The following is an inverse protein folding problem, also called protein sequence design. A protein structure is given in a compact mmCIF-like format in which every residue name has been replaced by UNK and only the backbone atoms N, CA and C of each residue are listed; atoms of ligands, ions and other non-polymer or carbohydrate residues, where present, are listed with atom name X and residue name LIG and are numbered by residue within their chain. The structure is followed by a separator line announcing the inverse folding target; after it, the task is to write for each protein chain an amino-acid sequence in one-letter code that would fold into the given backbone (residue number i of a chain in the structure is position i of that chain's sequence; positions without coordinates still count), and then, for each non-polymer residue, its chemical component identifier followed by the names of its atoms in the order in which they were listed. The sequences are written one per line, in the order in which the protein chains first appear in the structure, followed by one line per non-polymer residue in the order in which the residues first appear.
data_IF_326959845370
#
_entry.id   IF_326959845370
#
_cell.length_a   1.000
_cell.length_b   1.000
_cell.length_c   1.000
_cell.angle_alpha   90.00
_cell.angle_beta   90.00
_cell.angle_gamma   90.00
#
_symmetry.space_group_name_H-M   'P 1'
#
loop_
_entity.id
_entity.type
_entity.pdbx_description
1 polymer ?
#
# COMPACT_ATOMS: atom_id res chain seq x y z
N UNK A 1 24.64 6.36 -16.04
CA UNK A 1 24.13 7.16 -15.13
C UNK A 1 24.79 6.27 -13.76
N UNK A 2 25.63 7.97 -12.87
CA UNK A 2 26.16 7.65 -12.28
C UNK A 2 25.18 7.01 -10.73
N UNK A 3 25.42 5.98 -9.53
CA UNK A 3 25.20 5.83 -8.80
C UNK A 3 25.48 6.96 -7.07
N UNK A 4 24.58 7.47 -6.63
CA UNK A 4 24.64 7.89 -5.68
C UNK A 4 24.93 7.28 -4.05
N UNK A 5 25.51 7.83 -3.56
CA UNK A 5 26.44 7.30 -2.42
C UNK A 5 26.10 7.89 -0.91
N UNK A 6 25.27 7.74 0.06
CA UNK A 6 25.43 8.33 1.37
C UNK A 6 25.92 7.53 2.19
N UNK A 7 26.64 8.31 3.18
CA UNK A 7 27.40 8.08 4.22
C UNK A 7 27.35 8.96 5.76
N UNK A 8 27.13 8.30 6.58
CA UNK A 8 27.14 9.05 8.27
C UNK A 8 28.65 9.66 8.16
N UNK A 9 29.20 9.95 8.90
CA UNK A 9 30.62 10.87 9.13
C UNK A 9 31.86 10.00 9.17
N UNK A 10 31.20 8.54 9.96
CA UNK A 10 32.77 8.00 10.02
C UNK A 10 32.46 6.47 9.37
N UNK A 11 31.44 7.35 8.17
CA UNK A 11 31.69 6.29 6.66
C UNK A 11 31.36 4.77 7.12
N UNK A 12 30.69 4.23 8.35
CA UNK A 12 30.56 2.83 8.92
C UNK A 12 28.73 2.57 8.33
N UNK A 13 27.75 3.40 7.77
CA UNK A 13 27.00 3.05 6.94
C UNK A 13 27.00 3.59 5.40
N UNK A 14 26.87 3.07 4.45
CA UNK A 14 26.76 3.11 3.30
C UNK A 14 25.24 2.91 2.31
N UNK A 15 24.94 3.55 2.05
CA UNK A 15 23.60 3.62 1.19
C UNK A 15 23.92 4.05 -0.06
N UNK A 16 23.19 2.64 -0.78
CA UNK A 16 23.72 2.64 -2.15
C UNK A 16 22.10 3.41 -3.29
N UNK A 17 21.88 4.29 -3.68
CA UNK A 17 21.01 4.52 -4.31
C UNK A 17 20.88 4.41 -5.75
N UNK A 18 20.30 3.47 -6.21
CA UNK A 18 20.27 3.62 -7.90
C UNK A 18 19.50 4.86 -8.09
N UNK A 19 19.47 5.33 -9.68
CA UNK A 19 18.83 6.20 -10.79
C UNK A 19 17.16 5.56 -10.88
N UNK A 20 17.24 4.40 -11.17
CA UNK A 20 15.72 3.68 -10.94
C UNK A 20 15.11 4.16 -10.37
N UNK A 21 15.70 4.33 -8.55
CA UNK A 21 15.02 4.47 -7.62
C UNK A 21 14.43 6.10 -7.39
N UNK A 22 14.69 6.76 -8.02
CA UNK A 22 14.20 8.27 -8.68
C UNK A 22 13.31 8.10 -9.15
N UNK A 23 12.96 7.39 -10.40
CA UNK A 23 11.60 7.48 -10.69
C UNK A 23 11.04 5.94 -11.34
N UNK A 24 9.35 5.91 -10.63
CA UNK A 24 9.08 5.20 -10.22
C UNK A 24 8.12 4.81 -11.26
N UNK A 25 7.72 4.21 -12.43
CA UNK A 25 6.46 3.41 -12.98
C UNK A 25 5.60 2.44 -12.23
N UNK A 26 4.54 2.64 -12.80
CA UNK A 26 3.17 1.91 -12.33
C UNK A 26 2.51 1.91 -13.50
N UNK A 27 1.62 0.98 -13.64
CA UNK A 27 0.43 0.55 -14.61
C UNK A 27 -0.60 0.86 -13.52
N UNK A 28 -1.75 1.30 -13.73
CA UNK A 28 -3.03 1.67 -13.22
C UNK A 28 -4.11 1.44 -14.39
N UNK A 29 -5.02 1.05 -14.80
CA UNK A 29 -5.60 0.89 -15.00
C UNK A 29 -5.47 0.40 -16.52
N UNK A 30 -4.17 0.14 -16.95
CA UNK A 30 -3.79 0.15 -18.39
C UNK A 30 -2.94 1.24 -18.46
N UNK A 31 -2.63 1.97 -18.00
CA UNK A 31 -2.03 3.55 -17.97
C UNK A 31 -0.82 3.50 -17.43
N UNK A 32 0.51 3.81 -18.19
CA UNK A 32 1.34 3.89 -17.50
C UNK A 32 1.90 5.23 -16.98
N UNK A 33 2.24 5.51 -15.36
CA UNK A 33 2.15 6.47 -14.99
C UNK A 33 4.14 6.46 -14.60
N UNK A 34 4.75 7.56 -14.23
CA UNK A 34 5.89 8.04 -14.05
C UNK A 34 6.01 8.32 -12.74
N UNK A 35 6.50 8.44 -11.34
CA UNK A 35 6.34 9.32 -10.54
C UNK A 35 7.85 9.19 -10.12
N UNK A 36 8.19 10.77 -9.60
CA UNK A 36 9.49 11.00 -9.55
C UNK A 36 9.43 11.30 -7.81
N UNK A 37 10.55 10.77 -7.54
CA UNK A 37 10.72 10.01 -6.10
C UNK A 37 11.89 10.36 -5.23
N UNK A 38 12.91 11.35 -6.35
CA UNK A 38 14.12 11.67 -5.80
C UNK A 38 14.32 12.25 -4.32
N UNK A 39 13.61 13.43 -4.11
CA UNK A 39 13.78 14.44 -3.07
C UNK A 39 13.34 12.97 -1.53
N UNK A 40 12.36 12.25 -2.13
CA UNK A 40 12.04 11.83 -0.96
C UNK A 40 12.68 10.19 -0.64
N UNK A 41 13.05 10.27 -1.71
CA UNK A 41 14.31 8.87 -1.61
C UNK A 41 15.45 9.39 -0.42
N UNK A 42 16.21 10.43 -1.52
CA UNK A 42 17.44 10.88 -0.56
C UNK A 42 17.23 11.19 0.71
N UNK A 43 15.85 11.97 1.23
CA UNK A 43 15.99 12.09 2.55
C UNK A 43 15.53 10.71 3.22
N UNK A 44 14.96 9.71 3.12
CA UNK A 44 14.68 8.25 3.35
C UNK A 44 16.32 7.99 3.66
N UNK A 45 17.25 7.76 2.76
CA UNK A 45 18.39 7.75 2.45
C UNK A 45 19.66 8.29 3.34
N UNK A 46 19.33 9.72 3.70
CA UNK A 46 19.91 10.20 4.75
C UNK A 46 19.64 9.97 6.23
N UNK A 47 18.26 9.29 6.44
CA UNK A 47 17.67 8.99 7.96
C UNK A 47 18.00 7.43 8.15
N UNK A 48 18.16 6.66 7.28
CA UNK A 48 19.02 5.11 7.15
C UNK A 48 20.21 5.68 7.58
N UNK A 49 21.22 6.29 6.92
CA UNK A 49 22.47 6.35 6.81
C UNK A 49 22.77 7.30 8.40
N UNK A 50 21.82 8.28 8.68
CA UNK A 50 22.07 8.99 10.03
C UNK A 50 21.70 8.14 11.97
N UNK A 51 20.90 6.90 11.03
CA UNK A 51 20.47 6.05 12.29
C UNK A 51 20.92 5.00 12.81
N UNK A 52 21.77 4.27 13.80
CA UNK A 52 22.57 3.22 14.11
C UNK A 52 21.66 1.96 14.12
N UNK A 53 20.48 2.08 13.81
CA UNK A 53 19.61 0.79 13.97
C UNK A 53 17.95 0.77 13.43
N UNK A 54 17.81 1.36 11.81
CA UNK A 54 16.94 1.80 10.74
C UNK A 54 15.85 0.53 11.30
N UNK A 55 14.64 0.93 11.51
CA UNK A 55 13.23 0.17 11.61
C UNK A 55 13.26 -0.56 10.17
N UNK A 56 13.35 -2.29 10.41
CA UNK A 56 13.46 -3.20 9.17
C UNK A 56 11.40 -3.28 9.23
N UNK A 57 11.10 -3.22 7.89
CA UNK A 57 9.51 -3.32 7.87
C UNK A 57 9.50 -4.88 6.64
N UNK A 58 8.94 -5.96 6.85
CA UNK A 58 8.93 -7.19 6.55
C UNK A 58 8.02 -7.42 6.08
N UNK A 59 7.79 -7.50 4.49
CA UNK A 59 6.45 -7.85 3.64
C UNK A 59 6.61 -9.97 4.00
N UNK A 60 6.21 -9.80 4.65
CA UNK A 60 6.23 -11.25 4.78
C UNK A 60 4.99 -12.19 3.25
N UNK A 61 5.96 -13.47 3.43
CA UNK A 61 6.18 -14.50 2.38
C UNK A 61 5.84 -15.74 2.42
N UNK A 62 5.42 -16.54 1.45
CA UNK A 62 4.73 -18.09 1.93
C UNK A 62 3.72 -18.59 1.78
N UNK A 63 2.52 -18.15 2.02
CA UNK A 63 1.62 -18.41 2.25
C UNK A 63 0.19 -17.93 0.76
N UNK A 64 0.60 -17.49 0.15
CA UNK A 64 0.08 -16.11 -1.36
C UNK A 64 0.06 -14.69 -0.55
N UNK A 65 0.71 -14.48 0.13
CA UNK A 65 0.64 -12.99 0.82
C UNK A 65 0.80 -11.83 -0.72
N UNK A 66 0.33 -10.87 -0.36
CA UNK A 66 0.62 -9.42 -1.79
C UNK A 66 2.32 -9.36 -1.19
N UNK A 67 2.39 -9.00 -2.40
CA UNK A 67 4.08 -8.59 -2.32
C UNK A 67 4.49 -7.55 -1.95
N UNK A 68 5.75 -7.14 -1.55
CA UNK A 68 6.41 -5.66 -2.05
C UNK A 68 5.80 -4.77 -3.60
N UNK A 69 5.98 -5.55 -4.26
CA UNK A 69 5.81 -5.42 -6.12
C UNK A 69 4.26 -5.06 -6.00
N UNK A 70 2.90 -5.97 -5.52
CA UNK A 70 1.80 -5.53 -5.27
C UNK A 70 1.32 -4.33 -4.56
N UNK A 71 2.43 -4.03 -3.65
CA UNK A 71 2.55 -2.79 -2.72
C UNK A 71 3.72 -1.85 -2.87
N UNK A 72 4.05 -1.68 -4.25
CA UNK A 72 5.13 -0.63 -4.46
C UNK A 72 4.99 0.69 -4.13
N UNK A 73 3.98 0.94 -4.14
CA UNK A 73 3.57 2.70 -3.27
C UNK A 73 3.96 2.57 -1.88
N UNK A 74 3.15 1.78 -0.85
CA UNK A 74 3.69 1.79 0.34
C UNK A 74 5.04 1.81 0.55
N UNK A 75 6.03 -0.03 -0.35
CA UNK A 75 6.98 0.10 0.37
C UNK A 75 7.72 1.35 -0.45
N UNK A 76 7.93 2.23 -1.67
CA UNK A 76 8.64 3.61 -1.73
C UNK A 76 8.41 4.18 -0.95
N UNK A 77 6.97 4.68 -0.31
CA UNK A 77 6.94 5.56 0.82
C UNK A 77 7.51 5.08 1.96
N UNK A 78 7.60 3.93 2.15
CA UNK A 78 8.37 3.66 3.92
C UNK A 78 9.32 4.05 3.77
N UNK A 79 10.50 3.54 2.70
CA UNK A 79 12.03 4.10 2.17
C UNK A 79 12.25 5.22 2.57
N UNK A 80 10.80 6.30 1.75
CA UNK A 80 10.76 7.48 1.69
C UNK A 80 11.11 8.23 3.12
N UNK A 81 10.45 7.69 4.24
CA UNK A 81 10.31 7.37 6.04
C UNK A 81 11.46 7.06 6.53
N UNK A 82 12.23 6.61 5.91
CA UNK A 82 13.66 5.81 6.53
C UNK A 82 13.98 4.70 7.09
N UNK A 83 12.72 4.03 6.68
CA UNK A 83 12.43 2.42 7.20
C UNK A 83 13.34 1.51 5.77
N UNK A 84 13.63 0.63 6.44
CA UNK A 84 14.47 -0.66 5.46
C UNK A 84 13.13 -1.18 5.48
N UNK A 85 12.87 -1.84 3.92
CA UNK A 85 12.35 -2.57 3.30
C UNK A 85 12.34 -3.67 2.95
N UNK A 86 11.93 -4.96 3.49
CA UNK A 86 12.61 -6.28 3.23
C UNK A 86 11.49 -7.07 3.14
N UNK A 87 11.66 -8.18 1.87
CA UNK A 87 10.43 -9.14 2.20
C UNK A 87 11.26 -11.00 2.59
N UNK A 88 10.19 -11.92 2.72
CA UNK A 88 11.11 -12.75 3.59
C UNK A 88 9.63 -13.86 3.84
N UNK A 89 10.49 -14.75 4.17
CA UNK A 89 9.77 -16.22 4.92
C UNK A 89 9.78 -16.29 6.34
N UNK A 90 8.70 -16.23 7.31
CA UNK A 90 8.83 -15.79 8.62
C UNK A 90 10.21 -16.99 9.35
N UNK A 91 10.03 -18.17 8.23
CA UNK A 91 10.80 -19.50 8.93
C UNK A 91 12.21 -19.30 8.90
N UNK A 92 12.48 -17.76 7.74
CA UNK A 92 14.11 -17.92 7.31
C UNK A 92 14.30 -15.97 8.00
N UNK A 93 13.53 -15.07 8.27
CA UNK A 93 13.91 -14.38 8.42
C UNK A 93 14.21 -13.97 10.01
N UNK A 94 15.25 -13.23 10.19
CA UNK A 94 15.29 -12.70 11.91
C UNK A 94 15.34 -11.49 12.11
N UNK A 95 13.97 -10.71 12.43
CA UNK A 95 13.49 -9.31 12.30
C UNK A 95 14.13 -9.47 13.84
N UNK A 96 14.62 -8.29 13.71
CA UNK A 96 14.91 -7.52 15.73
C UNK A 96 13.66 -7.27 16.04
N UNK A 97 13.14 -7.17 17.46
CA UNK A 97 12.05 -7.12 18.01
C UNK A 97 11.34 -5.50 17.55
N UNK A 98 12.57 -3.89 17.31
CA UNK A 98 11.65 -3.21 16.80
C UNK A 98 11.19 -3.05 15.24
N UNK A 99 11.57 -4.06 14.64
CA UNK A 99 11.69 -4.27 13.30
C UNK A 99 9.57 -4.81 13.10
N UNK A 100 9.22 -4.62 11.90
CA UNK A 100 7.56 -5.02 11.58
C UNK A 100 7.12 -5.75 10.71
N UNK A 101 6.62 -6.91 10.62
CA UNK A 101 5.84 -7.28 9.61
C UNK A 101 4.56 -7.26 9.46
N UNK A 102 4.86 -7.10 8.21
CA UNK A 102 3.31 -7.29 7.77
C UNK A 102 2.47 -8.60 6.71
N UNK A 103 1.83 -9.08 7.60
CA UNK A 103 1.45 -9.85 6.46
C UNK A 103 -0.25 -9.26 6.14
N UNK A 104 -0.07 -9.66 4.80
CA UNK A 104 -0.85 -8.94 3.77
C UNK A 104 -1.90 -9.78 2.71
N UNK A 105 -3.03 -10.12 2.88
CA UNK A 105 -3.63 -11.32 2.22
C UNK A 105 -3.19 -12.62 2.46
N UNK A 106 -2.92 -13.46 3.16
CA UNK A 106 -2.52 -14.80 3.00
C UNK A 106 -3.88 -15.62 2.62
N UNK A 107 -3.10 -16.60 1.70
CA UNK A 107 -4.36 -17.69 0.88
C UNK A 107 -4.20 -18.50 1.60
N UNK A 108 -2.86 -19.20 2.09
CA UNK A 108 -3.01 -19.83 2.89
C UNK A 108 -2.53 -20.31 4.27
N UNK A 109 -2.84 -21.39 5.24
CA UNK A 109 -2.82 -21.17 6.69
C UNK A 109 -1.00 -21.17 6.79
N UNK A 110 -0.68 -20.48 8.27
CA UNK A 110 0.90 -20.94 8.77
C UNK A 110 0.76 -21.87 9.09
N UNK A 111 2.04 -22.68 9.54
CA UNK A 111 2.45 -24.11 10.14
C UNK A 111 1.97 -23.73 11.21
N UNK A 112 2.04 -24.66 12.00
CA UNK A 112 2.17 -24.41 13.51
C UNK A 112 3.61 -23.93 14.18
N UNK A 113 4.19 -23.98 13.39
CA UNK A 113 5.95 -23.85 13.87
C UNK A 113 6.03 -22.59 13.55
N UNK A 114 5.46 -21.84 12.25
CA UNK A 114 5.23 -20.18 11.65
C UNK A 114 4.64 -19.35 13.03
N UNK A 115 3.05 -20.01 13.30
CA UNK A 115 2.45 -19.35 13.88
C UNK A 115 3.14 -19.46 15.67
N UNK A 116 3.61 -20.20 15.83
CA UNK A 116 4.83 -20.04 17.03
C UNK A 116 5.97 -19.26 17.02
N UNK A 117 6.37 -18.68 16.26
CA UNK A 117 7.21 -17.99 15.67
C UNK A 117 6.75 -16.58 15.94
N UNK A 118 5.48 -16.37 15.33
CA UNK A 118 5.11 -14.74 15.30
C UNK A 118 4.23 -14.39 16.09
N UNK A 119 4.37 -15.79 17.09
CA UNK A 119 3.80 -14.96 18.58
C UNK A 119 5.01 -15.27 19.02
N UNK A 120 5.83 -15.59 19.29
CA UNK A 120 7.42 -15.44 19.80
C UNK A 120 7.54 -14.60 19.44
N UNK A 121 7.59 -13.87 18.54
CA UNK A 121 8.01 -12.63 18.15
C UNK A 121 7.19 -11.21 18.30
N UNK A 122 5.74 -11.75 18.64
CA UNK A 122 5.33 -10.32 19.53
C UNK A 122 5.32 -10.71 20.77
N UNK A 123 5.89 -11.76 21.32
CA UNK A 123 5.74 -11.95 23.11
C UNK A 123 7.01 -11.15 23.32
N UNK A 124 7.75 -11.10 22.93
CA UNK A 124 9.22 -9.95 22.78
C UNK A 124 8.99 -8.82 22.04
N UNK A 125 7.91 -8.14 22.42
CA UNK A 125 7.80 -6.73 21.87
C UNK A 125 7.91 -6.13 20.67
N UNK A 126 7.56 -7.34 19.44
CA UNK A 126 7.62 -7.58 18.07
C UNK A 126 6.05 -6.51 17.64
N UNK A 127 5.93 -6.10 16.73
CA UNK A 127 5.00 -5.34 16.02
C UNK A 127 4.69 -6.40 14.47
N UNK A 128 3.38 -6.35 14.48
CA UNK A 128 2.95 -6.74 13.48
C UNK A 128 1.40 -6.20 12.96
N UNK A 129 1.49 -6.10 11.52
CA UNK A 129 0.35 -5.37 10.85
C UNK A 129 0.01 -6.90 9.97
N UNK A 130 -1.37 -7.12 10.08
CA UNK A 130 -2.49 -7.87 9.21
C UNK A 130 -3.21 -7.05 8.43
N UNK A 131 -3.48 -7.17 7.17
CA UNK A 131 -4.41 -6.69 6.15
C UNK A 131 -5.28 -7.88 5.45
N UNK A 132 -5.97 -8.23 5.69
CA UNK A 132 -7.60 -8.89 5.09
C UNK A 132 -8.47 -8.36 4.73
N UNK A 133 -9.22 -8.62 3.51
CA UNK A 133 -9.98 -8.34 3.22
C UNK A 133 -11.18 -9.54 2.80
N UNK A 134 -12.38 -8.98 2.54
CA UNK A 134 -13.57 -10.13 2.34
C UNK A 134 -13.20 -11.59 1.54
N UNK A 135 -11.94 -11.41 0.49
CA UNK A 135 -11.73 -12.56 -0.09
C UNK A 135 -11.10 -13.53 0.27
N UNK A 136 -11.00 -13.12 1.64
CA UNK A 136 -9.63 -13.95 2.29
C UNK A 136 -10.23 -14.92 3.19
N UNK A 137 -9.82 -16.03 2.96
CA UNK A 137 -10.15 -17.47 3.66
C UNK A 137 -10.23 -17.87 5.23
N UNK A 138 -10.75 -16.82 6.10
CA UNK A 138 -10.52 -16.97 7.78
C UNK A 138 -11.09 -18.17 7.78
N UNK A 139 -11.71 -19.36 7.05
CA UNK A 139 -11.91 -20.45 7.86
C UNK A 139 -11.41 -21.65 7.64
N UNK A 140 -10.10 -21.01 6.95
CA UNK A 140 -8.83 -21.91 6.72
C UNK A 140 -7.76 -21.26 7.41
N UNK A 141 -7.22 -19.66 7.98
CA UNK A 141 -6.72 -19.51 8.09
C UNK A 141 -6.64 -19.70 10.00
N UNK A 142 -6.72 -20.94 10.17
CA UNK A 142 -6.82 -21.18 11.48
C UNK A 142 -5.87 -20.77 13.02
N UNK A 143 -4.28 -21.10 12.46
CA UNK A 143 -3.40 -20.63 12.92
C UNK A 143 -3.33 -18.91 13.16
N UNK A 144 -3.65 -18.07 12.18
CA UNK A 144 -3.81 -16.75 12.00
C UNK A 144 -4.63 -16.35 12.94
N UNK A 145 -5.59 -16.93 12.88
CA UNK A 145 -6.89 -15.94 13.98
C UNK A 145 -6.70 -16.48 15.70
N UNK A 146 -5.80 -17.76 15.64
CA UNK A 146 -5.18 -18.21 16.91
C UNK A 146 -4.71 -17.07 17.25
N UNK A 147 -3.63 -16.84 16.79
CA UNK A 147 -2.63 -15.79 17.03
C UNK A 147 -3.75 -13.99 17.22
N UNK A 148 -3.91 -14.34 16.45
CA UNK A 148 -4.75 -12.85 16.47
C UNK A 148 -5.19 -12.57 18.00
N UNK A 149 -6.54 -13.98 18.18
CA UNK A 149 -7.22 -14.17 19.35
C UNK A 149 -6.52 -13.80 20.64
N UNK A 150 -5.13 -14.09 20.79
CA UNK A 150 -4.11 -13.80 21.52
C UNK A 150 -4.24 -12.53 22.39
N UNK A 151 -4.39 -11.64 21.60
CA UNK A 151 -4.37 -10.34 21.80
C UNK A 151 -6.03 -9.83 21.75
N UNK A 152 -7.00 -9.93 22.22
CA UNK A 152 -8.17 -9.89 21.94
C UNK A 152 -8.96 -9.60 20.43
N UNK A 153 -8.26 -9.98 19.57
CA UNK A 153 -8.41 -9.48 18.16
C UNK A 153 -8.69 -10.48 17.11
N UNK A 154 -9.48 -10.19 16.11
CA UNK A 154 -10.02 -11.34 15.18
C UNK A 154 -10.75 -10.92 13.91
N UNK A 155 -10.16 -11.57 13.10
CA UNK A 155 -11.05 -11.33 12.00
C UNK A 155 -12.80 -12.08 11.68
N UNK A 156 -13.58 -11.32 11.12
CA UNK A 156 -15.18 -11.75 10.59
C UNK A 156 -15.17 -11.92 9.58
N UNK A 157 -15.40 -13.19 8.78
CA UNK A 157 -15.96 -13.83 7.55
C UNK A 157 -17.20 -12.96 6.83
N UNK A 158 -17.20 -12.40 6.37
CA UNK A 158 -18.19 -11.94 5.28
C UNK A 158 -17.83 -10.23 4.96
N UNK A 159 -18.97 -9.15 3.82
CA UNK A 159 -18.11 -8.39 3.00
C UNK A 159 -19.43 -7.47 3.89
N UNK A 160 -18.33 -5.93 4.10
CA UNK A 160 -19.39 -4.88 4.88
C UNK A 160 -19.02 -3.73 4.01
N UNK A 161 -20.79 -3.43 3.99
CA UNK A 161 -20.54 -2.52 2.89
C UNK A 161 -21.58 -0.95 3.67
N UNK A 162 -21.06 -0.09 3.16
CA UNK A 162 -21.67 1.12 3.70
C UNK A 162 -22.93 1.65 3.03
N UNK A 163 -23.75 2.25 3.40
CA UNK A 163 -25.24 2.59 2.84
C UNK A 163 -24.99 3.76 1.59
N UNK A 164 -25.70 3.41 0.62
CA UNK A 164 -25.33 4.61 -0.38
C UNK A 164 -25.67 6.14 -0.12
N UNK A 165 -26.20 6.28 1.28
CA UNK A 165 -26.41 7.69 1.16
C UNK A 165 -24.91 8.50 2.26
N UNK A 166 -23.73 7.32 2.80
CA UNK A 166 -22.89 7.76 3.18
C UNK A 166 -21.64 7.95 2.10
N UNK A 167 -22.15 7.35 0.53
CA UNK A 167 -20.85 7.33 -0.05
C UNK A 167 -21.51 8.50 -1.53
N UNK A 168 -21.67 9.58 -1.01
CA UNK A 168 -22.09 10.94 -1.80
C UNK A 168 -21.52 11.20 -3.08
N UNK A 169 -19.99 10.38 -3.38
CA UNK A 169 -19.14 10.33 -4.34
C UNK A 169 -18.90 9.86 -5.16
N UNK A 170 -19.30 8.25 -5.00
CA UNK A 170 -19.77 6.89 -5.29
C UNK A 170 -20.69 6.29 -5.60
N UNK A 171 -21.67 7.07 -5.89
CA UNK A 171 -23.02 6.83 -6.51
C UNK A 171 -22.99 4.99 -6.87
N UNK A 172 -22.55 4.81 -8.04
CA UNK A 172 -22.23 3.45 -8.67
C UNK A 172 -20.70 2.13 -7.86
N UNK A 173 -21.18 2.60 -7.31
CA UNK A 173 -19.50 1.41 -5.95
C UNK A 173 -20.53 1.22 -4.91
N UNK A 174 -21.21 0.38 -4.64
CA UNK A 174 -21.79 1.06 -3.24
C UNK A 174 -20.97 -0.56 -2.37
N UNK A 175 -19.97 -1.06 -2.80
CA UNK A 175 -18.97 -1.88 -2.26
C UNK A 175 -17.71 -1.17 -1.66
N UNK A 176 -18.04 0.45 -1.58
CA UNK A 176 -17.24 0.31 -0.69
C UNK A 176 -16.58 1.95 -0.10
N UNK A 177 -16.08 1.46 1.19
CA UNK A 177 -16.26 2.06 2.76
C UNK A 177 -15.61 3.24 2.48
N UNK A 178 -15.93 4.26 3.06
CA UNK A 178 -15.38 5.18 3.73
C UNK A 178 -15.87 5.35 5.39
N UNK A 179 -14.80 5.19 6.17
CA UNK A 179 -14.95 4.19 6.93
C UNK A 179 -14.40 5.77 8.20
N UNK A 180 -15.10 5.80 9.22
CA UNK A 180 -14.63 6.92 10.35
C UNK A 180 -13.53 6.58 10.75
N UNK A 181 -12.17 7.25 10.60
CA UNK A 181 -11.18 7.55 11.35
C UNK A 181 -10.56 7.86 12.91
N UNK A 182 -10.11 7.18 13.56
CA UNK A 182 -9.63 7.35 14.96
C UNK A 182 -9.27 9.08 15.09
N UNK A 183 -9.62 9.76 15.92
CA UNK A 183 -8.79 11.19 16.48
C UNK A 183 -7.72 11.25 16.36
N UNK A 184 -6.73 10.58 16.70
CA UNK A 184 -5.43 10.50 17.18
C UNK A 184 -4.48 10.80 15.34
N UNK A 185 -5.35 10.40 14.18
CA UNK A 185 -5.02 10.50 12.81
C UNK A 185 -5.43 11.80 12.23
N UNK A 186 -4.21 12.33 11.76
CA UNK A 186 -4.64 13.81 11.15
C UNK A 186 -5.06 13.64 9.42
N UNK A 187 -5.89 13.18 9.15
CA UNK A 187 -6.62 12.53 7.84
C UNK A 187 -7.24 13.49 7.13
N UNK A 188 -6.65 14.31 6.40
CA UNK A 188 -7.83 15.77 6.36
C UNK A 188 -8.12 15.26 4.90
N UNK A 189 -8.09 14.07 3.87
CA UNK A 189 -9.28 13.51 3.33
C UNK A 189 -9.84 11.95 3.15
N UNK A 190 -9.88 11.40 2.61
CA UNK A 190 -10.29 10.72 2.52
C UNK A 190 -9.95 8.91 2.33
N UNK A 191 -10.64 8.15 3.63
CA UNK A 191 -10.09 6.56 3.22
C UNK A 191 -10.85 5.69 2.73
N UNK A 192 -10.52 4.68 1.61
CA UNK A 192 -11.60 3.91 0.60
C UNK A 192 -10.83 2.12 1.34
N UNK A 193 -11.39 1.42 1.78
CA UNK A 193 -11.55 -0.07 2.22
C UNK A 193 -12.26 -0.96 1.25
N UNK A 194 -11.79 -1.26 -0.20
CA UNK A 194 -12.19 -1.95 -1.10
C UNK A 194 -12.82 -3.49 -0.28
N UNK A 195 -14.04 -4.25 -0.62
CA UNK A 195 -14.22 -5.53 -0.02
C UNK A 195 -13.55 -5.57 1.05
N UNK A 196 -14.20 -4.79 2.19
CA UNK A 196 -13.48 -4.81 3.98
C UNK A 196 -14.32 -6.25 4.17
N UNK A 197 -13.67 -7.35 4.50
CA UNK A 197 -14.23 -7.67 6.38
C UNK A 197 -14.70 -6.90 7.48
N UNK A 198 -14.77 -7.54 8.54
CA UNK A 198 -15.42 -7.24 9.92
C UNK A 198 -13.87 -7.57 10.68
N UNK A 199 -14.06 -6.89 11.67
CA UNK A 199 -13.03 -7.26 12.91
C UNK A 199 -13.92 -7.31 14.02
N UNK A 200 -13.37 -8.39 14.78
CA UNK A 200 -14.15 -8.75 16.31
C UNK A 200 -13.31 -8.76 17.42
N UNK A 201 -13.19 -8.62 18.20
CA UNK A 201 -12.88 -8.53 19.65
C UNK A 201 -13.81 -9.60 20.59
N UNK A 202 -12.88 -10.75 20.22
CA UNK A 202 -13.86 -12.27 20.93
C UNK A 202 -13.90 -12.31 22.74
N UNK A 203 -12.48 -11.08 23.12
CA UNK A 203 -12.37 -11.56 24.63
C UNK A 203 -11.05 -10.50 24.85
N UNK A 204 -11.92 -9.80 25.97
CA UNK A 204 -10.37 -8.75 26.56
C UNK A 204 -9.68 -9.67 27.51
N UNK A 205 -8.20 -9.01 26.81
CA UNK A 205 -6.71 -10.02 27.22
C UNK A 205 -6.15 -9.18 28.21
N UNK A 206 -6.18 -9.70 29.91
CA UNK A 206 -5.36 -9.34 30.51
C UNK A 206 -3.61 -8.52 30.24
N UNK A 207 -3.46 -7.19 30.21
CA UNK A 207 -2.36 -6.34 29.67
C UNK A 207 -2.59 -5.85 28.27
N UNK A 208 -3.61 -6.35 27.62
CA UNK A 208 -3.48 -5.52 26.13
C UNK A 208 -4.85 -4.99 26.33
N UNK A 209 -4.10 -3.57 25.70
CA UNK A 209 -5.15 -2.86 25.18
C UNK A 209 -5.78 -2.48 23.54
N UNK A 210 -6.64 -2.56 23.61
CA UNK A 210 -7.62 -2.47 22.24
C UNK A 210 -7.91 -1.42 21.85
N UNK A 211 -7.06 -0.69 20.80
CA UNK A 211 -7.94 0.76 20.38
C UNK A 211 -8.55 0.73 19.39
N UNK A 212 -9.82 1.05 18.98
CA UNK A 212 -10.34 1.21 17.62
C UNK A 212 -9.84 2.02 16.25
N UNK A 213 -9.46 1.95 15.42
CA UNK A 213 -8.73 2.84 14.37
C UNK A 213 -9.92 3.23 13.41
N UNK A 214 -10.44 2.42 12.71
CA UNK A 214 -11.40 2.82 11.47
C UNK A 214 -12.88 1.63 12.50
N UNK A 215 -13.76 2.40 12.35
CA UNK A 215 -15.06 1.86 12.40
C UNK A 215 -16.03 2.86 11.33
N UNK A 216 -17.26 1.52 10.61
CA UNK A 216 -18.14 2.08 9.64
C UNK A 216 -19.05 2.92 10.55
N UNK A 217 -20.33 3.64 9.94
CA UNK A 217 -21.64 3.90 10.36
C UNK A 217 -21.95 2.84 10.92
N UNK A 218 -23.03 3.29 11.63
CA UNK A 218 -24.41 2.85 12.23
C UNK A 218 -25.27 1.84 11.33
N UNK A 219 -25.00 2.21 9.94
CA UNK A 219 -25.64 1.75 9.16
C UNK A 219 -25.23 0.69 8.15
N UNK A 220 -23.85 0.57 8.12
CA UNK A 220 -23.08 -0.23 7.32
C UNK A 220 -24.07 -1.54 7.70
N UNK A 221 -23.37 -2.64 6.92
CA UNK A 221 -24.43 -3.73 6.45
C UNK A 221 -23.42 -4.90 6.36
N UNK A 222 -23.39 -5.94 6.59
CA UNK A 222 -22.45 -7.16 6.74
C UNK A 222 -23.17 -8.52 6.13
N UNK A 223 -22.47 -8.61 5.11
CA UNK A 223 -23.22 -9.99 4.46
C UNK A 223 -22.60 -10.97 4.03
N UNK A 224 -22.85 -11.97 5.27
CA UNK A 224 -21.62 -13.26 5.59
C UNK A 224 -21.38 -13.76 4.30
N UNK A 225 -21.72 -14.09 3.34
CA UNK A 225 -21.21 -14.67 2.11
C UNK A 225 -21.10 -13.52 0.86
N UNK A 226 -19.56 -13.99 1.38
CA UNK A 226 -19.18 -12.50 0.17
C UNK A 226 -18.35 -13.57 -1.34
N UNK A 227 -18.99 -14.27 -1.61
CA UNK A 227 -18.92 -15.49 -2.62
C UNK A 227 -19.58 -14.77 -3.86
N UNK A 228 -18.69 -13.84 -4.66
CA UNK A 228 -19.20 -13.40 -5.72
C UNK A 228 -19.20 -11.82 -6.52
N UNK A 229 -19.89 -11.08 -7.11
CA UNK A 229 -19.70 -9.77 -7.04
C UNK A 229 -20.54 -8.77 -5.67
N UNK A 230 -20.47 -7.18 -5.85
CA UNK A 230 -21.30 -6.72 -5.11
C UNK A 230 -22.29 -7.67 -4.65
N UNK A 231 -22.75 -7.23 -2.79
CA UNK A 231 -24.29 -8.56 -2.73
C UNK A 231 -25.20 -7.02 -2.47
N UNK A 232 -26.40 -7.46 -3.37
CA UNK A 232 -27.41 -7.08 -3.17
C UNK A 232 -28.08 -8.00 -1.92
N UNK A 233 -29.04 -7.47 -1.13
CA UNK A 233 -29.46 -7.32 0.02
C UNK A 233 -30.31 -9.12 0.28
N UNK A 234 -29.13 -9.78 1.27
CA UNK A 234 -29.29 -11.04 1.25
C UNK A 234 -29.99 -11.59 2.76
N UNK A 235 -30.34 -12.71 2.54
CA UNK A 235 -31.17 -13.39 4.33
C UNK A 235 -29.75 -13.69 4.72
N UNK A 236 -29.86 -12.80 6.45
CA UNK A 236 -28.48 -13.24 7.14
C UNK A 236 -28.11 -11.94 7.13
N UNK A 237 -28.23 -11.22 6.26
CA UNK A 237 -27.37 -9.70 6.13
C UNK A 237 -27.26 -9.23 7.66
N UNK A 238 -26.48 -8.61 8.43
CA UNK A 238 -26.68 -8.05 9.49
C UNK A 238 -26.50 -6.43 9.84
N UNK A 239 -27.02 -5.64 10.11
CA UNK A 239 -27.21 -4.22 9.97
C UNK A 239 -26.38 -3.73 11.24
N UNK A 240 -25.50 -2.65 11.35
CA UNK A 240 -24.97 -1.95 12.29
C UNK A 240 -23.80 -1.19 11.88
N UNK A 241 -22.57 -0.91 13.29
CA UNK A 241 -21.60 -0.29 13.15
C UNK A 241 -20.59 -1.56 13.62
N UNK A 242 -19.62 -1.46 12.69
CA UNK A 242 -18.72 -2.74 12.25
C UNK A 242 -16.94 -2.06 12.66
N UNK A 243 -16.44 -2.66 13.39
CA UNK A 243 -14.83 -2.52 13.51
C UNK A 243 -13.91 -2.94 12.35
N UNK A 244 -12.68 -2.02 11.66
CA UNK A 244 -12.56 -2.51 10.05
C UNK A 244 -10.88 -2.19 10.40
N UNK A 245 -10.15 -1.75 11.34
CA UNK A 245 -9.07 -1.35 11.65
C UNK A 245 -8.53 -1.03 13.38
N UNK A 246 -7.77 -2.07 13.68
CA UNK A 246 -8.00 -2.11 15.17
C UNK A 246 -6.49 -2.21 15.40
N UNK A 247 -6.13 -1.35 16.68
CA UNK A 247 -4.46 -2.00 17.56
C UNK A 247 -4.75 -2.36 18.82
N UNK A 248 -4.26 -3.63 19.12
CA UNK A 248 -3.81 -3.89 20.12
C UNK A 248 -1.87 -3.89 20.55
N UNK A 249 -2.12 -3.14 21.89
CA UNK A 249 -0.81 -2.85 22.04
C UNK A 249 -0.85 -3.29 23.82
N UNK A 250 0.40 -3.78 23.77
CA UNK A 250 1.16 -4.21 25.33
C UNK A 250 1.82 -3.50 26.01
N UNK A 251 1.85 -3.37 27.34
CA UNK A 251 3.27 -2.18 27.88
C UNK A 251 4.44 -3.13 27.92
N UNK A 252 4.66 -4.12 27.38
CA UNK A 252 6.23 -4.81 26.03
C UNK A 252 6.55 -4.42 25.54
N UNK A 253 5.91 -3.59 24.65
CA UNK A 253 5.85 -2.73 23.54
C UNK A 253 5.75 -3.28 22.06
N UNK A 254 4.88 -4.95 22.55
CA UNK A 254 3.95 -5.63 21.84
C UNK A 254 2.71 -4.89 21.02
N UNK A 255 2.81 -4.91 19.29
CA UNK A 255 1.86 -4.27 18.60
C UNK A 255 1.48 -5.02 17.42
N UNK A 256 0.21 -5.26 17.72
CA UNK A 256 -0.69 -6.30 16.82
C UNK A 256 -1.71 -5.31 16.31
N UNK A 257 -1.50 -4.73 14.60
CA UNK A 257 -2.41 -3.88 14.14
C UNK A 257 -3.22 -5.08 13.06
N UNK A 258 -4.31 -4.78 13.27
CA UNK A 258 -5.42 -5.63 12.19
C UNK A 258 -6.09 -4.37 11.29
N UNK A 259 -5.89 -4.63 10.22
CA UNK A 259 -7.30 -3.80 8.73
C UNK A 259 -7.93 -4.52 7.93
N UNK A 260 -9.15 -4.30 7.87
CA UNK A 260 -10.27 -5.43 7.75
C UNK A 260 -10.34 -5.21 5.77
N UNK A 261 -9.42 -4.54 5.36
CA UNK A 261 -8.63 -4.55 3.57
C UNK A 261 -7.67 -4.51 3.11
N UNK A 262 -7.59 -5.47 2.42
CA UNK A 262 -5.94 -6.11 1.73
C UNK A 262 -6.02 -5.08 0.67
N UNK A 263 -7.10 -4.68 0.25
CA UNK A 263 -6.96 -3.80 -1.22
C UNK A 263 -7.00 -2.27 -1.03
N UNK A 264 -7.12 -1.85 -0.19
CA UNK A 264 -5.84 -0.59 0.71
C UNK A 264 -4.59 -0.26 0.03
N UNK A 265 -4.16 -1.42 0.18
CA UNK A 265 -2.58 -1.05 0.05
C UNK A 265 -2.22 -1.56 -1.46
N UNK A 266 -3.09 -2.16 -1.92
CA UNK A 266 -2.75 -2.99 -3.39
C UNK A 266 -3.02 -1.73 -4.84
N UNK A 267 -1.40 -1.64 -5.20
CA UNK A 267 -1.39 -0.56 -6.85
C UNK A 267 -2.23 -0.56 -7.11
N UNK A 268 -2.99 -2.27 -7.55
CA UNK A 268 -3.71 -2.29 -8.94
C UNK A 268 -5.32 -2.44 -8.18
N UNK A 269 -5.62 -1.81 -6.88
CA UNK A 269 -7.32 -1.86 -6.91
C UNK A 269 -7.56 -0.34 -7.29
N UNK A 270 -8.78 -0.59 -7.92
CA UNK A 270 -9.37 0.24 -8.39
C UNK A 270 -10.67 0.57 -8.12
N UNK A 271 -11.46 1.97 -8.25
CA UNK A 271 -12.26 1.88 -7.89
C UNK A 271 -13.09 3.26 -9.05
N UNK A 272 -14.57 3.08 -9.77
CA UNK A 272 -14.82 3.55 -10.73
C UNK A 272 -13.99 4.06 -12.05
N UNK A 273 -12.85 3.41 -12.17
CA UNK A 273 -11.85 4.06 -13.56
C UNK A 273 -10.68 4.91 -12.39
N UNK A 274 -10.61 4.80 -11.09
CA UNK A 274 -9.32 5.19 -10.11
C UNK A 274 -8.67 4.36 -9.68
N UNK A 275 -7.49 4.72 -9.65
CA UNK A 275 -6.91 3.93 -8.69
C UNK A 275 -7.33 4.08 -7.10
N UNK A 276 -7.40 3.37 -6.08
CA UNK A 276 -7.66 3.31 -4.58
C UNK A 276 -7.01 4.46 -4.16
N UNK A 277 -5.36 4.16 -4.58
CA UNK A 277 -4.68 4.78 -3.48
C UNK A 277 -4.32 6.39 -4.22
N UNK A 278 -4.88 6.34 -5.28
CA UNK A 278 -4.63 7.81 -5.81
C UNK A 278 -6.14 8.57 -5.96
N UNK A 279 -7.06 7.73 -5.52
CA UNK A 279 -8.23 8.62 -4.92
C UNK A 279 -8.83 8.48 -3.32
N UNK A 280 -7.82 8.09 -2.39
CA UNK A 280 -7.79 8.42 -0.66
C UNK A 280 -6.61 8.58 -0.76
N UNK A 281 -6.62 9.12 0.99
CA UNK A 281 -5.52 9.46 1.96
C UNK A 281 -4.93 7.74 2.53
N UNK A 282 -5.21 6.51 1.43
CA UNK A 282 -4.84 5.29 2.49
C UNK A 282 -3.16 5.19 2.61
N UNK A 283 -2.35 5.52 2.07
CA UNK A 283 -1.16 5.75 1.62
C UNK A 283 -0.31 6.45 2.77
N UNK A 284 -0.96 7.80 3.00
CA UNK A 284 -0.90 8.62 3.98
C UNK A 284 -0.88 7.67 6.05
N UNK A 285 -2.45 7.02 5.83
CA UNK A 285 -2.81 6.08 6.71
C UNK A 285 -1.95 5.28 7.40
N UNK A 286 -1.60 4.42 6.35
CA UNK A 286 -0.83 3.17 6.37
C UNK A 286 0.65 3.93 6.48
N UNK A 287 1.14 4.71 6.17
CA UNK A 287 2.38 5.45 6.46
C UNK A 287 2.45 5.81 8.31
N UNK A 288 1.40 7.03 8.54
CA UNK A 288 1.01 7.07 10.17
C UNK A 288 1.16 5.97 11.05
N UNK A 289 0.45 4.42 10.68
CA UNK A 289 -0.09 3.36 10.92
C UNK A 289 1.37 2.64 11.82
N UNK A 290 2.22 2.53 10.90
CA UNK A 290 3.57 1.77 10.47
C UNK A 290 4.72 2.78 11.27
N UNK A 291 4.62 4.23 11.12
CA UNK A 291 5.50 5.26 11.96
C UNK A 291 4.68 5.22 13.33
N UNK A 292 3.95 5.48 13.65
CA UNK A 292 3.71 4.79 15.37
C UNK A 292 3.31 3.64 15.90
N UNK A 293 3.58 2.08 15.12
CA UNK A 293 4.17 0.90 15.28
C UNK A 293 5.28 1.51 15.47
N UNK A 294 6.54 1.81 14.81
CA UNK A 294 7.12 1.85 14.93
C UNK A 294 8.20 3.11 16.64
N UNK A 295 7.41 3.67 16.81
CA UNK A 295 7.64 4.29 18.01
C UNK A 295 8.79 5.44 17.44
N UNK A 296 8.50 6.18 16.30
CA UNK A 296 9.08 7.02 15.94
C UNK A 296 8.73 8.29 15.73
N UNK A 297 9.44 9.29 16.58
CA UNK A 297 8.12 10.77 16.71
C UNK A 297 8.96 11.15 15.35
N UNK A 298 6.95 11.51 15.23
CA UNK A 298 7.00 12.01 13.53
C UNK A 298 7.63 13.20 13.35
N UNK A 299 7.98 14.49 14.71
CA UNK A 299 8.31 15.15 14.27
C UNK A 299 9.94 15.24 13.23
N UNK A 300 10.26 14.11 13.40
CA UNK A 300 11.54 14.27 12.60
C UNK A 300 11.27 13.71 10.77
N UNK A 301 9.84 13.49 10.64
CA UNK A 301 9.60 13.05 9.25
C UNK A 301 9.59 14.21 8.22
N UNK A 302 10.40 14.36 7.86
CA UNK A 302 10.56 15.43 6.54
C UNK A 302 9.85 14.79 5.40
N UNK A 303 8.47 15.41 5.21
CA UNK A 303 7.28 15.57 4.39
C UNK A 303 7.77 15.42 2.85
N UNK A 304 8.62 14.59 2.28
CA UNK A 304 8.85 14.86 1.22
C UNK A 304 8.01 14.29 -0.11
N UNK A 305 6.75 14.87 -0.43
CA UNK A 305 5.89 14.24 -0.68
C UNK A 305 6.62 13.53 -2.83
N UNK A 306 5.78 12.77 -2.58
CA UNK A 306 5.98 12.01 -3.78
C UNK A 306 5.43 12.38 -4.96
N UNK A 307 6.12 13.00 -6.24
CA UNK A 307 5.54 14.29 -6.97
C UNK A 307 5.07 13.21 -8.40
N UNK A 308 3.90 13.24 -8.74
CA UNK A 308 3.56 12.77 -10.23
C UNK A 308 4.14 13.18 -11.11
N UNK A 309 4.81 13.00 -12.37
CA UNK A 309 5.55 13.85 -13.49
C UNK A 309 4.07 13.69 -14.61
N UNK A 310 3.41 15.03 -14.82
CA UNK A 310 2.46 14.76 -15.73
C UNK A 310 2.99 13.89 -17.05
N UNK A 311 2.02 12.77 -17.87
CA UNK A 311 2.93 11.68 -18.51
C UNK A 311 3.06 12.65 -19.74
N UNK A 312 3.94 13.23 -20.20
CA UNK A 312 4.49 13.73 -21.25
C UNK A 312 3.35 13.37 -22.82
N UNK A 313 2.75 12.53 -22.58
CA UNK A 313 1.65 12.18 -23.81
C UNK A 313 1.52 13.79 -24.72
N UNK A 314 1.33 14.05 -25.80
CA UNK A 314 1.16 14.88 -26.97
C UNK A 314 -0.36 14.60 -26.74
N UNK A 315 -1.31 15.13 -26.00
CA UNK A 315 -2.66 15.24 -26.09
C UNK A 315 -3.33 16.04 -27.40
N UNK A 316 -3.73 15.59 -28.28
CA UNK A 316 -4.50 16.24 -29.19
C UNK A 316 -5.95 16.26 -28.82
N UNK A 317 -6.65 17.57 -28.61
CA UNK A 317 -7.74 18.37 -28.63
C UNK A 317 -9.08 17.86 -29.64
N UNK A 318 -8.29 16.75 -30.83
CA UNK A 318 -9.57 16.18 -31.55
C UNK A 318 -8.58 15.35 -32.59
N UNK A 319 -9.42 14.39 -32.81
CA UNK A 319 -8.75 13.31 -33.89
C UNK A 319 -8.23 13.84 -35.18
N UNK A 320 -9.02 14.53 -35.70
CA UNK A 320 -7.96 15.49 -36.77
C UNK A 320 -6.91 16.33 -36.87
N UNK A 321 -6.78 16.78 -35.68
CA UNK A 321 -5.61 17.41 -35.12
C UNK A 321 -4.47 16.28 -34.97
N UNK A 322 -4.38 14.78 -34.45
CA UNK A 322 -4.13 13.86 -34.53
C UNK A 322 -3.25 13.32 -35.82
N UNK A 323 -4.17 12.76 -36.35
CA UNK A 323 -4.32 12.36 -38.03
C UNK A 323 -3.41 13.38 -38.72
N UNK A 324 -3.52 15.05 -38.48
CA UNK A 324 -2.72 16.16 -39.39
C UNK A 324 -1.21 15.95 -39.09
N UNK A 325 -0.86 16.02 -37.49
CA UNK A 325 0.05 15.94 -37.57
C UNK A 325 0.97 14.69 -37.12
N UNK A 326 0.17 13.60 -37.56
CA UNK A 326 0.55 12.27 -38.14
C UNK A 326 1.33 12.21 -39.56
N UNK A 327 0.24 12.26 -40.53
CA UNK A 327 0.80 12.93 -41.58
C UNK A 327 1.72 13.60 -41.84
N UNK A 328 1.50 14.90 -41.06
CA UNK A 328 2.64 16.13 -41.19
C UNK A 328 4.19 15.03 -40.91
N UNK A 329 4.26 14.66 -39.75
CA UNK A 329 5.43 13.76 -39.32
C UNK A 329 6.01 12.66 -40.27
N UNK A 330 4.97 11.75 -40.64
CA UNK A 330 5.28 10.68 -41.60
C UNK A 330 5.78 11.52 -43.01
N UNK A 331 5.36 12.35 -43.48
CA UNK A 331 5.32 12.89 -44.65
C UNK A 331 6.65 14.02 -45.23
N UNK A 332 6.25 14.96 -44.21
CA UNK A 332 7.24 16.10 -44.21
C UNK A 332 8.95 15.61 -43.84
N UNK A 333 8.86 14.86 -42.82
CA UNK A 333 10.23 14.36 -42.20
C UNK A 333 11.10 13.94 -43.05
N UNK A 334 10.76 12.53 -43.67
CA UNK A 334 11.29 11.41 -44.53
C UNK A 334 11.12 12.75 -45.98
N UNK A 335 10.62 13.28 -46.53
CA UNK A 335 10.52 13.94 -47.26
C UNK A 335 11.72 15.11 -47.22
N UNK A 336 11.97 15.80 -46.59
CA UNK A 336 13.01 16.94 -46.33
C UNK A 336 14.55 16.49 -46.51
N UNK A 337 14.16 14.65 -45.54
CA UNK A 337 15.89 13.72 -45.63
C UNK A 337 16.23 13.55 -47.35
N UNK A 338 14.95 12.83 -47.71
CA UNK A 338 14.92 12.53 -49.52
C UNK A 338 15.70 13.60 -49.99
N UNK A 339 14.89 14.87 -50.01
CA UNK A 339 15.33 15.95 -50.51
C UNK A 339 16.59 16.54 -50.21
N UNK A 340 17.23 16.24 -49.31
CA UNK A 340 18.98 16.82 -48.94
C UNK A 340 19.56 15.47 -49.35
N UNK A 341 18.86 14.78 -49.37
CA UNK A 341 20.07 13.39 -50.13
C UNK A 341 20.72 13.64 -51.41
N UNK A 342 19.22 14.19 -52.51
CA UNK A 342 18.66 14.00 -54.03
C UNK A 342 19.28 15.37 -53.97
N UNK A 343 19.83 16.30 -53.45
CA UNK A 343 20.47 17.54 -53.34
C UNK A 343 21.97 17.11 -53.66
N UNK A 344 22.26 16.61 -52.73
CA UNK A 344 23.80 15.97 -52.39
C UNK A 344 24.20 15.40 -53.90
N UNK A 345 23.79 14.17 -54.12
CA UNK A 345 24.03 13.99 -55.02
C UNK A 345 23.63 14.25 -56.25
N UNK A 346 22.68 15.30 -56.71
CA UNK A 346 22.90 16.07 -57.92
C UNK A 346 24.26 16.86 -57.65
N UNK A 347 24.77 17.17 -56.25
CA UNK A 347 25.74 18.11 -56.45
C UNK A 347 27.22 17.57 -57.13
N UNK A 348 27.20 15.99 -56.26
CA UNK A 348 28.04 15.50 -56.33
C UNK A 348 28.70 14.90 -57.89
N UNK A 349 27.29 14.85 -58.58
CA UNK A 349 27.06 14.26 -60.02
C UNK A 349 27.78 15.74 -61.08
N UNK A 350 27.63 16.90 -60.48
CA UNK A 350 28.08 17.84 -61.28
C UNK A 350 29.61 18.52 -60.73
N UNK A 351 30.41 18.08 -59.82
CA UNK A 351 31.81 17.61 -59.83
C UNK A 351 32.68 16.32 -60.56
#
# INVERSE_FOLDING_TARGET
MQRRIITNQDATRIIRLSPEEFLFSRTVLGEEYTIYCGEAQLIGAIGRACTDHPVGVYFLTGHGELTQEDCSLLALQLRSNGFEVHSGEIARIAPAATDILLLLAPRSNLTGDEAQTLAAFLDNGGRVLVACGADTPFSRLTQLQAVCSLYGLGFQSGWVVESAAESDRYVDAPEYLSPVVAADYEITGRILLPRASALITPALRPGVTVTPLLTTSDRAVLHPDASGNAPDSQTGDVSGQFLLGAMAKKSSGTTLCLLASSDMLRDSAAISGASVLDASDNLALLTDLVTDMADIDQTASLDAGVKRLPAQRITFDSESSRQRVTILALTLIPGVLLLTVAVVLLKRRRL
#
